data_IF_509699111984
#
_entry.id   IF_509699111984
#
_cell.length_a   1.000
_cell.length_b   1.000
_cell.length_c   1.000
_cell.angle_alpha   90.00
_cell.angle_beta   90.00
_cell.angle_gamma   90.00
#
_symmetry.space_group_name_H-M   'P 1'
#
loop_
_entity.id
_entity.type
_entity.pdbx_description
1 polymer ?
#
# COMPACT_ATOMS: atom_id res chain seq x y z
N UNK A 1 27.64 4.03 -12.45
CA UNK A 1 27.80 4.50 -11.03
C UNK A 1 27.15 3.18 -10.17
N UNK A 2 27.60 2.97 -9.24
CA UNK A 2 26.80 1.75 -8.35
C UNK A 2 25.82 2.62 -7.58
N UNK A 3 24.21 1.93 -7.43
CA UNK A 3 23.26 3.03 -6.53
C UNK A 3 23.72 3.06 -5.28
N UNK A 4 23.47 3.75 -4.85
CA UNK A 4 24.16 4.13 -3.21
C UNK A 4 23.19 2.91 -2.59
N UNK A 5 24.10 2.94 -1.29
CA UNK A 5 23.41 1.80 -0.26
C UNK A 5 21.75 2.33 0.64
N UNK A 6 21.30 1.69 0.35
CA UNK A 6 19.97 1.46 1.24
C UNK A 6 20.16 2.20 2.62
N UNK A 7 19.38 2.97 3.07
CA UNK A 7 19.64 3.64 4.50
C UNK A 7 18.17 3.45 5.37
N UNK A 8 18.45 3.15 6.20
CA UNK A 8 17.04 2.88 7.61
C UNK A 8 16.69 4.03 8.47
N UNK A 9 15.78 4.72 8.41
CA UNK A 9 15.22 5.88 8.97
C UNK A 9 14.24 5.59 10.06
N UNK A 10 14.07 6.23 10.91
CA UNK A 10 12.83 6.55 11.45
C UNK A 10 11.93 7.69 11.01
N UNK A 11 10.61 7.21 10.84
CA UNK A 11 10.00 8.88 9.90
C UNK A 11 9.10 9.11 11.58
N UNK A 12 9.29 8.96 12.68
CA UNK A 12 8.20 9.79 13.71
C UNK A 12 10.08 10.51 14.89
N UNK A 13 11.15 11.58 13.85
CA UNK A 13 12.46 11.71 15.20
C UNK A 13 12.29 12.42 16.04
N UNK A 14 10.65 12.98 16.20
CA UNK A 14 10.37 13.94 17.48
C UNK A 14 10.15 13.06 18.61
N UNK A 15 9.92 11.41 18.46
CA UNK A 15 9.42 10.34 19.89
C UNK A 15 11.16 10.20 19.86
N UNK A 16 11.14 10.30 21.23
CA UNK A 16 12.60 9.68 21.70
C UNK A 16 12.12 8.35 22.98
N UNK A 17 12.54 7.29 23.27
CA UNK A 17 12.82 6.51 21.78
C UNK A 17 11.93 6.50 20.59
N UNK A 18 12.79 6.40 19.66
CA UNK A 18 12.22 6.10 18.41
C UNK A 18 11.35 4.50 18.33
N UNK A 19 10.13 4.66 17.96
CA UNK A 19 9.41 3.44 17.72
C UNK A 19 10.15 2.54 16.99
N UNK A 20 10.56 1.30 17.09
CA UNK A 20 11.42 -0.07 16.23
C UNK A 20 10.40 0.00 15.19
N UNK A 21 8.72 -0.07 15.08
CA UNK A 21 8.04 -0.44 13.66
C UNK A 21 7.97 0.97 13.28
N UNK A 22 7.94 2.40 13.65
CA UNK A 22 7.90 3.32 12.60
C UNK A 22 9.20 3.60 11.86
N UNK A 23 9.59 2.82 11.38
CA UNK A 23 11.03 2.97 10.51
C UNK A 23 10.69 2.65 9.05
N UNK A 24 11.54 2.82 8.19
CA UNK A 24 11.37 2.33 6.74
C UNK A 24 12.97 2.55 6.31
N UNK A 25 13.56 1.53 5.22
CA UNK A 25 14.34 1.44 4.29
C UNK A 25 14.62 2.03 3.47
N UNK A 26 14.94 2.68 3.14
CA UNK A 26 15.15 3.65 1.40
C UNK A 26 15.84 3.17 0.76
N UNK A 27 15.75 3.28 -0.40
CA UNK A 27 16.78 2.80 -1.22
C UNK A 27 16.72 4.13 -2.38
N UNK A 28 17.69 5.07 -1.73
CA UNK A 28 17.95 6.19 -2.85
C UNK A 28 18.05 6.41 -4.43
N UNK A 29 17.37 7.14 -5.10
CA UNK A 29 17.65 6.96 -6.29
C UNK A 29 19.30 7.61 -6.87
N UNK A 30 19.95 7.00 -7.54
CA UNK A 30 20.89 7.37 -8.48
C UNK A 30 20.79 8.86 -9.29
N UNK A 31 19.95 9.22 -9.19
CA UNK A 31 19.16 10.11 -10.61
C UNK A 31 19.40 11.22 -9.86
N UNK A 32 19.97 12.19 -10.09
CA UNK A 32 19.69 13.85 -9.90
C UNK A 32 18.69 14.92 -10.30
N UNK A 33 17.64 14.36 -10.78
CA UNK A 33 16.78 14.48 -11.45
C UNK A 33 15.42 14.02 -10.69
N UNK A 34 14.64 14.13 -10.74
CA UNK A 34 13.35 13.77 -10.22
C UNK A 34 12.77 12.40 -10.74
N UNK A 35 12.79 11.21 -10.36
CA UNK A 35 12.51 10.28 -11.10
C UNK A 35 11.47 9.61 -10.20
N UNK A 36 10.35 8.47 -10.65
CA UNK A 36 9.49 7.52 -9.77
C UNK A 36 10.24 7.08 -9.23
N UNK A 37 9.31 6.73 -7.69
CA UNK A 37 9.69 6.04 -6.82
C UNK A 37 8.87 4.92 -6.45
N UNK A 38 8.92 3.64 -6.00
CA UNK A 38 8.01 2.94 -4.97
C UNK A 38 8.11 2.30 -4.13
N UNK A 39 7.37 2.12 -3.05
CA UNK A 39 6.43 2.12 -1.76
C UNK A 39 5.84 1.12 -1.58
N UNK A 40 6.64 0.21 -0.47
CA UNK A 40 5.95 -1.37 -0.37
C UNK A 40 5.61 -0.86 1.30
N UNK A 41 4.51 -1.59 1.33
CA UNK A 41 3.73 -1.49 2.61
C UNK A 41 3.62 -3.21 2.50
N UNK A 42 3.99 -3.71 3.82
CA UNK A 42 3.73 -5.34 4.45
C UNK A 42 2.52 -5.80 4.99
N UNK A 43 2.36 -7.01 4.42
CA UNK A 43 0.89 -7.76 5.26
C UNK A 43 1.15 -7.88 7.01
N UNK A 44 0.73 -9.33 7.45
CA UNK A 44 1.15 -9.83 8.31
C UNK A 44 -0.38 -9.37 9.22
N UNK A 45 -1.56 -9.41 8.50
CA UNK A 45 -2.28 -9.08 9.36
C UNK A 45 -2.92 -8.27 10.88
N UNK A 46 -2.22 -7.17 10.19
CA UNK A 46 -1.48 -6.34 11.43
C UNK A 46 -0.85 -6.29 12.52
N UNK A 47 -0.77 -7.73 12.51
CA UNK A 47 0.07 -7.91 14.03
C UNK A 47 0.96 -9.29 14.02
N UNK A 48 1.53 -9.55 12.51
CA UNK A 48 2.47 -10.04 12.96
C UNK A 48 3.87 -10.02 12.77
N UNK A 49 4.66 -10.41 13.56
CA UNK A 49 6.13 -9.69 13.79
C UNK A 49 6.85 -10.05 12.91
N UNK A 50 6.47 -11.01 12.22
CA UNK A 50 7.09 -11.48 10.99
C UNK A 50 7.34 -11.49 9.74
N UNK A 51 6.60 -10.49 9.31
CA UNK A 51 6.06 -9.99 8.57
C UNK A 51 6.61 -8.31 8.54
N UNK A 52 7.57 -8.13 8.20
CA UNK A 52 8.37 -6.56 8.00
C UNK A 52 8.40 -6.33 7.01
N UNK A 53 8.65 -4.55 6.41
CA UNK A 53 9.26 -3.84 5.55
C UNK A 53 10.12 -4.55 4.52
N UNK A 54 10.95 -5.75 5.47
CA UNK A 54 11.96 -6.30 4.28
C UNK A 54 11.61 -7.23 3.43
N UNK A 55 10.41 -7.47 3.73
CA UNK A 55 9.57 -8.50 2.49
C UNK A 55 9.89 -7.62 0.85
N UNK A 56 9.33 -6.39 1.27
CA UNK A 56 9.47 -5.60 0.03
C UNK A 56 11.06 -5.59 -0.69
N UNK A 57 11.91 -5.64 -0.24
CA UNK A 57 13.26 -5.75 -0.53
C UNK A 57 13.62 -6.44 -1.68
N UNK A 58 13.38 -7.32 -2.10
CA UNK A 58 13.42 -8.03 -3.33
C UNK A 58 12.59 -7.39 -5.09
N UNK A 59 11.57 -6.97 -4.22
CA UNK A 59 10.45 -5.94 -5.36
C UNK A 59 11.54 -4.60 -6.00
N UNK A 60 12.01 -4.00 -4.81
CA UNK A 60 13.15 -2.97 -5.22
C UNK A 60 14.32 -3.08 -5.58
N UNK A 61 15.00 -4.41 -5.46
CA UNK A 61 16.32 -4.71 -6.05
C UNK A 61 16.22 -5.81 -7.05
N UNK A 62 14.62 -6.48 -7.64
CA UNK A 62 14.81 -7.35 -8.99
C UNK A 62 14.16 -6.59 -9.92
N UNK A 63 13.08 -6.02 -9.39
CA UNK A 63 12.30 -5.48 -10.17
C UNK A 63 12.10 -4.20 -10.81
N UNK A 64 12.78 -3.17 -9.74
CA UNK A 64 12.09 -1.79 -9.94
C UNK A 64 13.76 -1.43 -11.01
N UNK A 65 13.22 -0.47 -11.64
CA UNK A 65 14.70 0.28 -12.80
C UNK A 65 15.40 0.71 -11.59
N UNK A 66 16.63 0.55 -11.92
CA UNK A 66 18.18 0.62 -10.87
C UNK A 66 18.82 2.46 -10.99
N UNK A 67 17.43 2.75 -11.98
CA UNK A 67 17.52 4.58 -11.86
C UNK A 67 16.25 5.15 -11.01
N UNK A 68 15.30 4.34 -10.80
CA UNK A 68 14.29 4.47 -9.12
C UNK A 68 14.90 4.67 -8.14
N UNK A 69 14.29 5.42 -7.49
CA UNK A 69 14.08 5.13 -5.87
C UNK A 69 13.23 4.56 -5.30
N UNK A 70 12.73 4.28 -3.74
CA UNK A 70 11.99 3.42 -3.28
C UNK A 70 12.17 3.31 -1.68
N UNK A 71 10.84 2.55 -1.05
CA UNK A 71 11.09 2.85 0.26
C UNK A 71 10.25 1.78 0.37
N UNK A 72 10.82 0.68 1.42
CA UNK A 72 9.94 -0.31 2.45
C UNK A 72 9.48 0.18 3.71
N UNK A 73 8.21 -0.25 4.29
CA UNK A 73 8.30 0.54 5.60
C UNK A 73 7.76 -0.35 6.32
N UNK A 74 7.73 -0.73 7.85
CA UNK A 74 7.13 -0.67 8.81
C UNK A 74 5.97 -0.05 9.27
N UNK A 75 5.11 -0.15 9.73
CA UNK A 75 4.49 0.32 10.89
C UNK A 75 3.69 -0.85 12.17
N UNK A 76 3.17 0.49 12.94
CA UNK A 76 2.91 -0.52 14.80
C UNK A 76 2.01 -1.61 14.28
N UNK A 77 2.14 -2.58 15.45
CA UNK A 77 1.19 -3.86 15.31
C UNK A 77 0.06 -3.98 16.34
N UNK A 78 -0.99 -4.50 16.18
CA UNK A 78 -1.68 -4.73 16.90
C UNK A 78 -1.43 -6.26 17.80
N UNK A 79 -1.37 -6.07 19.23
CA UNK A 79 -2.52 -5.52 20.32
C UNK A 79 -2.20 -4.25 20.54
N UNK A 80 -0.91 -4.04 20.38
CA UNK A 80 -0.50 -2.44 20.96
C UNK A 80 -0.85 -1.56 20.19
N UNK A 81 -1.42 -1.40 19.55
CA UNK A 81 -2.12 0.02 18.39
C UNK A 81 -3.53 -0.80 17.67
N UNK A 82 -4.28 -0.08 17.59
CA UNK A 82 -5.47 -0.48 16.60
C UNK A 82 -5.77 0.78 15.50
N UNK A 83 -6.49 0.91 14.63
CA UNK A 83 -7.11 1.09 13.69
C UNK A 83 -7.13 2.74 14.23
N UNK A 84 -7.04 3.79 13.70
CA UNK A 84 -6.52 4.11 12.65
C UNK A 84 -5.19 4.09 12.71
N UNK A 85 -4.17 3.88 13.79
CA UNK A 85 -2.91 3.76 14.30
C UNK A 85 -2.10 3.32 13.03
N UNK A 86 -2.26 2.19 12.38
CA UNK A 86 -1.57 1.03 11.00
C UNK A 86 -1.60 2.33 10.01
N UNK A 87 -2.79 2.94 9.63
CA UNK A 87 -3.09 3.98 8.84
C UNK A 87 -2.30 5.40 8.78
N UNK A 88 -1.94 6.11 10.21
CA UNK A 88 -1.31 7.19 10.57
C UNK A 88 -0.06 6.96 10.84
N UNK A 89 0.60 5.72 10.81
CA UNK A 89 2.05 5.11 10.33
C UNK A 89 2.34 5.42 8.82
N UNK A 90 1.73 5.13 8.46
CA UNK A 90 2.18 4.87 6.99
C UNK A 90 2.16 6.43 6.22
N UNK A 91 0.81 6.99 6.26
CA UNK A 91 0.84 8.31 6.04
C UNK A 91 1.89 9.25 6.26
N UNK A 92 2.21 9.15 8.16
CA UNK A 92 3.43 9.46 8.49
C UNK A 92 4.81 9.57 7.62
N UNK A 93 4.89 8.01 7.00
CA UNK A 93 5.92 7.52 6.56
C UNK A 93 6.29 7.83 5.29
N UNK A 94 4.77 8.21 4.39
CA UNK A 94 5.45 8.70 3.26
C UNK A 94 5.48 10.59 3.19
N UNK A 95 4.96 11.38 4.25
CA UNK A 95 5.57 12.65 4.70
C UNK A 95 6.43 12.65 5.10
N UNK A 96 7.20 12.03 5.95
CA UNK A 96 8.67 11.89 5.85
C UNK A 96 9.95 11.62 4.72
N UNK A 97 8.83 10.66 3.98
CA UNK A 97 9.74 10.58 2.39
C UNK A 97 9.39 11.51 1.60
N UNK A 98 8.23 12.21 1.30
CA UNK A 98 8.57 13.42 0.88
C UNK A 98 9.21 14.67 1.19
N UNK A 99 9.28 14.58 2.45
CA UNK A 99 9.92 16.03 3.25
C UNK A 99 11.56 15.94 3.29
N UNK A 100 11.87 14.69 3.13
CA UNK A 100 13.66 14.12 3.30
C UNK A 100 14.06 14.41 1.67
N UNK A 101 13.37 13.35 0.74
CA UNK A 101 13.21 12.97 -0.78
C UNK A 101 12.27 13.64 -2.08
N UNK A 102 11.68 14.63 -1.53
CA UNK A 102 10.24 14.79 -2.89
C UNK A 102 10.89 15.55 -4.17
N UNK A 103 12.29 16.25 -3.58
CA UNK A 103 12.88 17.02 -4.78
C UNK A 103 13.50 15.72 -5.78
N UNK A 104 13.35 14.65 -5.45
CA UNK A 104 14.14 13.50 -6.06
C UNK A 104 12.76 12.99 -6.66
N UNK A 105 11.59 13.05 -6.07
CA UNK A 105 10.21 12.58 -6.67
C UNK A 105 9.71 13.04 -7.28
N UNK A 106 9.68 12.36 -8.85
CA UNK A 106 8.25 12.79 -9.54
C UNK A 106 6.95 12.09 -9.34
N UNK A 107 7.34 11.00 -9.61
CA UNK A 107 5.56 9.80 -8.75
C UNK A 107 6.21 9.08 -7.99
N UNK A 108 5.09 8.27 -7.47
CA UNK A 108 5.15 7.45 -6.49
C UNK A 108 4.18 6.14 -6.70
N UNK A 109 4.67 5.28 -6.95
CA UNK A 109 3.67 3.69 -6.94
C UNK A 109 3.55 2.97 -5.51
N UNK A 110 2.86 2.71 -4.98
CA UNK A 110 2.68 1.96 -3.54
C UNK A 110 2.44 0.85 -3.96
N UNK A 111 2.84 -0.27 -3.38
CA UNK A 111 2.25 -1.82 -3.33
C UNK A 111 2.09 -2.07 -1.90
N UNK A 112 0.68 -2.25 -1.86
CA UNK A 112 0.61 -3.14 -0.54
C UNK A 112 -0.04 -4.50 -0.58
N UNK A 113 0.87 -5.59 -0.09
CA UNK A 113 0.27 -7.06 0.10
C UNK A 113 -0.31 -7.28 1.13
N UNK A 114 -1.23 -7.90 1.23
CA UNK A 114 -2.45 -9.01 2.05
C UNK A 114 -3.32 -7.36 3.20
N UNK A 115 -2.73 -7.29 4.19
CA UNK A 115 -2.98 -6.12 5.03
C UNK A 115 -2.59 -4.55 5.01
N UNK A 116 -1.48 -4.40 3.81
CA UNK A 116 -0.72 -3.67 3.57
C UNK A 116 -1.27 -3.15 1.82
N UNK A 117 -2.38 -4.03 1.19
CA UNK A 117 -3.03 -3.63 0.46
C UNK A 117 -3.86 -2.84 0.93
N UNK A 118 -4.97 -3.01 2.19
CA UNK A 118 -6.06 -2.04 2.86
C UNK A 118 -5.71 -1.10 3.30
N UNK A 119 -4.18 -0.91 3.80
CA UNK A 119 -3.54 0.14 4.15
C UNK A 119 -3.37 0.94 2.46
N UNK A 120 -2.79 0.79 1.56
CA UNK A 120 -3.03 1.14 0.41
C UNK A 120 -3.67 1.86 -0.35
N UNK A 121 -5.18 1.22 -0.20
CA UNK A 121 -6.23 2.07 -0.64
C UNK A 121 -7.17 2.57 0.71
N UNK A 122 -6.89 2.72 1.51
CA UNK A 122 -7.05 3.60 2.85
C UNK A 122 -6.60 5.16 2.65
N UNK A 123 -5.14 4.90 2.25
CA UNK A 123 -4.33 5.77 2.50
C UNK A 123 -4.83 6.72 0.69
N UNK A 124 -5.48 5.91 -0.37
CA UNK A 124 -6.02 6.73 -1.39
C UNK A 124 -7.46 7.21 -0.98
N UNK A 125 -8.12 6.98 -0.24
CA UNK A 125 -9.53 7.60 -0.01
C UNK A 125 -8.95 8.91 1.32
N UNK A 126 -7.88 8.72 2.05
CA UNK A 126 -7.91 9.32 2.93
C UNK A 126 -7.17 10.79 2.15
N UNK A 127 -6.49 10.62 1.00
CA UNK A 127 -5.72 11.76 0.35
C UNK A 127 -6.50 12.61 -0.41
N UNK A 128 -7.47 11.93 -0.81
CA UNK A 128 -8.71 12.76 -1.86
C UNK A 128 -9.62 13.41 -0.72
N UNK A 129 -10.15 12.69 0.31
CA UNK A 129 -10.78 13.68 1.17
C UNK A 129 -10.09 14.41 1.83
N UNK A 130 -9.08 14.66 2.23
CA UNK A 130 -7.74 15.77 2.36
C UNK A 130 -7.70 16.76 1.28
N UNK A 131 -7.56 16.69 0.22
CA UNK A 131 -7.55 17.13 -0.93
C UNK A 131 -9.05 17.90 -1.08
N UNK A 132 -9.65 17.39 -0.85
CA UNK A 132 -11.54 17.91 -1.38
C UNK A 132 -11.61 19.07 0.00
N UNK A 133 -11.00 18.61 1.38
CA UNK A 133 -11.32 19.62 2.46
C UNK A 133 -9.94 20.80 2.42
N UNK A 134 -9.33 21.22 1.62
CA UNK A 134 -8.07 21.63 1.38
C UNK A 134 -6.41 21.61 2.39
N UNK A 135 -6.59 20.46 2.83
CA UNK A 135 -5.52 19.71 3.91
C UNK A 135 -4.30 19.81 2.70
N UNK A 136 -3.24 19.89 4.07
CA UNK A 136 -1.49 20.05 3.86
C UNK A 136 -1.45 18.86 2.88
N UNK A 137 -2.12 17.40 2.78
CA UNK A 137 -1.34 16.60 1.89
C UNK A 137 -1.72 16.15 0.40
N UNK A 138 -2.29 17.77 0.13
CA UNK A 138 -2.66 17.68 -1.28
C UNK A 138 -1.62 17.69 -2.39
N UNK A 139 0.23 17.79 -1.97
CA UNK A 139 1.14 17.65 -2.73
C UNK A 139 1.69 16.07 -3.07
N UNK A 140 1.02 15.32 -1.50
CA UNK A 140 1.25 13.60 -1.87
C UNK A 140 0.37 13.15 -2.74
N UNK A 141 -0.76 13.82 -2.60
CA UNK A 141 -2.16 13.20 -3.53
C UNK A 141 -1.34 13.86 -5.14
N UNK A 142 -0.91 14.53 -5.40
CA UNK A 142 -0.16 14.34 -7.24
C UNK A 142 0.47 14.00 -7.19
N UNK A 143 0.95 13.51 -6.41
CA UNK A 143 2.64 12.10 -6.48
C UNK A 143 1.80 10.97 -6.87
N UNK A 144 1.22 10.45 -6.04
CA UNK A 144 0.57 9.04 -6.22
C UNK A 144 0.18 8.52 -7.43
N UNK A 145 0.62 8.05 -8.58
CA UNK A 145 0.05 7.67 -9.78
C UNK A 145 -0.46 5.55 -9.85
N UNK A 146 0.07 5.00 -9.18
CA UNK A 146 -0.30 3.80 -8.93
C UNK A 146 -0.74 3.20 -7.96
N UNK A 147 -1.63 2.38 -7.25
CA UNK A 147 -1.51 1.83 -6.21
C UNK A 147 -1.55 0.39 -6.83
N UNK A 148 -1.00 -0.47 -5.88
CA UNK A 148 -1.10 -2.02 -6.59
C UNK A 148 -1.09 -2.86 -5.07
N UNK A 149 -2.76 -3.56 -5.13
CA UNK A 149 -3.25 -4.33 -4.42
C UNK A 149 -2.62 -5.69 -4.75
N UNK A 150 -1.98 -6.04 -3.96
CA UNK A 150 -1.21 -7.73 -3.86
C UNK A 150 -2.11 -8.37 -2.63
N UNK A 151 -3.15 -9.67 -3.56
CA UNK A 151 -3.86 -10.71 -2.34
C UNK A 151 -4.09 -10.16 -1.29
N UNK A 152 -5.01 -8.37 -1.65
CA UNK A 152 -5.46 -7.72 -0.48
C UNK A 152 -6.66 -7.98 0.20
N UNK A 153 -7.04 -7.61 1.27
CA UNK A 153 -7.98 -7.78 2.37
C UNK A 153 -8.98 -6.03 2.15
N UNK A 154 -9.81 -6.47 1.20
CA UNK A 154 -10.81 -5.42 0.74
C UNK A 154 -12.15 -5.04 1.87
N UNK A 155 -12.73 -6.15 2.33
CA UNK A 155 -13.82 -6.12 3.20
C UNK A 155 -13.64 -6.89 4.59
N UNK A 156 -13.50 -6.35 5.81
CA UNK A 156 -13.20 -7.04 6.87
C UNK A 156 -14.54 -7.64 7.23
N UNK A 157 -15.37 -7.69 7.28
CA UNK A 157 -16.62 -8.07 7.45
C UNK A 157 -17.30 -9.22 6.68
N UNK A 158 -16.87 -9.66 5.03
CA UNK A 158 -17.05 -10.35 4.69
C UNK A 158 -15.99 -11.38 4.91
N UNK A 159 -14.47 -10.82 4.94
CA UNK A 159 -13.31 -11.85 5.59
C UNK A 159 -13.73 -12.70 6.72
N UNK A 160 -14.44 -11.98 7.61
CA UNK A 160 -14.68 -12.32 8.93
C UNK A 160 -15.76 -13.69 9.02
N UNK A 161 -16.72 -13.58 7.86
CA UNK A 161 -17.71 -14.61 7.69
C UNK A 161 -17.17 -15.77 7.05
N UNK A 162 -16.54 -15.33 6.12
CA UNK A 162 -15.91 -16.26 5.14
C UNK A 162 -14.83 -17.59 5.69
N UNK A 163 -14.13 -16.47 6.61
CA UNK A 163 -13.13 -17.14 7.52
C UNK A 163 -13.52 -16.89 8.81
N UNK A 164 -14.50 -17.77 10.10
CA UNK A 164 -14.28 -17.19 11.01
C UNK A 164 -13.40 -17.47 12.23
N UNK A 165 -12.34 -17.92 11.59
CA UNK A 165 -11.30 -18.16 12.46
C UNK A 165 -9.96 -16.84 12.47
N UNK A 166 -10.32 -16.00 11.38
CA UNK A 166 -9.58 -14.79 10.96
C UNK A 166 -10.58 -13.60 11.94
N UNK A 167 -11.55 -13.53 12.37
CA UNK A 167 -12.35 -12.51 13.58
C UNK A 167 -11.43 -12.40 14.19
N UNK A 168 -10.27 -13.21 15.13
CA UNK A 168 -9.67 -13.13 16.04
C UNK A 168 -8.83 -11.93 15.65
N UNK A 169 -7.93 -11.85 14.81
CA UNK A 169 -6.91 -10.80 14.78
C UNK A 169 -7.40 -9.87 13.67
N UNK A 170 -8.96 -9.37 13.29
CA UNK A 170 -9.41 -8.64 13.09
C UNK A 170 -10.09 -8.17 14.25
N UNK A 171 -11.06 -8.16 15.14
CA UNK A 171 -10.62 -7.61 16.44
C UNK A 171 -9.82 -7.18 16.89
N UNK A 172 -8.22 -7.75 17.04
CA UNK A 172 -7.25 -7.28 17.69
C UNK A 172 -6.93 -5.95 16.98
N UNK A 173 -6.75 -5.92 15.71
CA UNK A 173 -6.49 -5.12 14.61
C UNK A 173 -8.04 -3.48 14.73
N UNK A 174 -8.85 -3.65 14.79
CA UNK A 174 -10.03 -2.83 14.66
C UNK A 174 -11.12 -2.58 15.90
N UNK A 175 -11.25 -3.16 16.30
CA UNK A 175 -11.96 -3.52 17.73
C UNK A 175 -12.91 -4.63 17.82
N UNK A 176 -14.13 -4.53 18.73
CA UNK A 176 -14.73 -6.00 18.43
C UNK A 176 -16.56 -5.37 17.82
N UNK A 177 -16.37 -4.17 17.43
CA UNK A 177 -17.62 -3.77 16.73
C UNK A 177 -17.62 -4.30 15.05
N UNK A 178 -18.20 -4.40 14.04
CA UNK A 178 -18.30 -5.24 13.12
C UNK A 178 -18.38 -3.78 12.53
N UNK A 179 -19.49 -2.63 13.17
CA UNK A 179 -19.80 -1.12 12.29
C UNK A 179 -18.09 -0.58 12.21
N UNK A 180 -17.10 -1.25 12.69
CA UNK A 180 -15.42 -0.36 12.77
C UNK A 180 -15.01 -0.88 11.56
N UNK A 181 -15.07 -2.26 11.50
CA UNK A 181 -14.67 -3.16 10.50
C UNK A 181 -15.00 -2.75 9.23
N UNK A 182 -16.01 -2.77 8.91
CA UNK A 182 -16.85 -2.05 7.92
C UNK A 182 -16.71 -0.29 7.55
N UNK A 183 -16.28 0.61 8.38
CA UNK A 183 -15.98 1.54 8.08
C UNK A 183 -14.53 1.75 7.46
N UNK A 184 -13.70 1.00 8.37
CA UNK A 184 -12.44 0.75 7.82
C UNK A 184 -11.66 0.11 6.59
N UNK A 185 -13.11 -0.63 5.88
CA UNK A 185 -12.75 -1.36 4.75
C UNK A 185 -12.97 -0.74 3.70
N UNK A 186 -12.07 -0.66 3.08
CA UNK A 186 -11.50 -0.40 1.61
C UNK A 186 -13.48 -0.41 0.73
N UNK A 187 -13.70 -1.66 1.31
CA UNK A 187 -15.17 -2.32 -0.11
C UNK A 187 -16.04 -1.10 0.40
N UNK A 188 -16.43 -0.50 1.98
CA UNK A 188 -17.46 0.43 2.36
C UNK A 188 -16.89 2.04 1.75
N UNK A 189 -16.10 2.56 1.09
CA UNK A 189 -15.56 3.72 0.90
C UNK A 189 -16.55 4.14 -0.57
N UNK A 190 -17.01 5.57 -0.33
CA UNK A 190 -17.84 6.40 -0.98
C UNK A 190 -16.62 6.24 -2.97
N UNK A 191 -16.26 5.15 -3.01
CA UNK A 191 -15.64 5.27 -4.36
C UNK A 191 -15.94 6.37 -5.72
N UNK A 192 -17.33 6.44 -5.79
CA UNK A 192 -17.82 7.22 -6.72
C UNK A 192 -17.62 8.91 -6.14
N UNK A 193 -18.12 9.27 -5.04
CA UNK A 193 -17.57 10.67 -4.20
C UNK A 193 -16.34 10.73 -4.81
N UNK A 194 -15.51 9.77 -4.33
CA UNK A 194 -13.88 10.23 -4.48
C UNK A 194 -13.81 10.51 -5.58
N UNK A 195 -14.27 10.03 -7.17
CA UNK A 195 -14.35 10.60 -8.49
C UNK A 195 -14.62 12.12 -8.92
N UNK A 196 -15.38 12.64 -7.63
CA UNK A 196 -15.90 13.56 -8.41
C UNK A 196 -15.69 15.17 -7.77
N UNK A 197 -15.73 15.84 -9.35
CA UNK A 197 -15.10 17.02 -10.13
C UNK A 197 -13.10 17.31 -10.09
N UNK A 198 -12.80 18.26 -10.37
CA UNK A 198 -11.74 18.65 -10.68
C UNK A 198 -10.40 17.84 -9.91
N UNK A 199 -10.96 17.47 -8.33
CA UNK A 199 -10.35 17.32 -7.92
C UNK A 199 -9.56 15.77 -7.79
N UNK A 200 -9.94 15.01 -8.92
CA UNK A 200 -9.82 13.21 -9.25
C UNK A 200 -7.99 13.09 -8.76
N UNK A 201 -7.90 12.27 -8.25
CA UNK A 201 -6.72 11.76 -8.35
C UNK A 201 -6.42 10.92 -9.86
N UNK A 202 -5.51 10.81 -11.02
CA UNK A 202 -5.24 10.38 -11.44
C UNK A 202 -4.48 9.27 -10.91
N UNK A 203 -4.82 8.38 -10.39
CA UNK A 203 -4.31 6.67 -10.08
C UNK A 203 -4.66 5.90 -10.62
N UNK A 204 -3.80 4.95 -10.94
CA UNK A 204 -4.31 3.79 -11.56
C UNK A 204 -4.61 2.78 -10.40
N UNK A 205 -5.50 2.09 -10.47
CA UNK A 205 -5.53 1.43 -9.39
C UNK A 205 -5.31 -0.28 -9.94
N UNK A 206 -4.71 -1.12 -9.42
CA UNK A 206 -4.20 -2.58 -10.20
C UNK A 206 -4.46 -3.79 -8.79
N UNK A 207 -5.01 -4.61 -8.98
CA UNK A 207 -5.44 -5.51 -8.36
C UNK A 207 -4.89 -7.50 -8.93
N UNK A 208 -3.95 -7.77 -7.99
CA UNK A 208 -3.07 -8.74 -8.55
C UNK A 208 -3.65 -9.64 -7.41
N UNK A 209 -4.24 -11.21 -7.52
CA UNK A 209 -4.43 -12.23 -7.34
C UNK A 209 -3.64 -13.46 -7.42
N UNK A 210 -2.71 -14.01 -6.67
CA UNK A 210 -2.32 -15.51 -6.91
C UNK A 210 -3.34 -16.90 -6.89
N UNK A 211 -3.74 -17.34 -7.99
CA UNK A 211 -4.45 -18.47 -8.04
C UNK A 211 -4.18 -19.01 -6.74
N UNK A 212 -2.94 -19.36 -6.11
CA UNK A 212 -2.34 -20.73 -5.53
C UNK A 212 -2.79 -19.83 -3.93
N UNK A 213 -3.24 -18.98 -3.74
CA UNK A 213 -2.87 -18.18 -2.75
C UNK A 213 -4.00 -18.93 -1.36
N UNK A 214 -3.64 -19.34 -0.65
CA UNK A 214 -4.07 -20.39 0.07
C UNK A 214 -4.88 -19.39 1.77
N UNK A 215 -4.67 -18.04 1.46
CA UNK A 215 -5.38 -17.63 3.19
C UNK A 215 -6.43 -16.75 2.63
N UNK A 216 -6.14 -16.04 1.34
CA UNK A 216 -7.46 -15.36 0.67
C UNK A 216 -8.03 -16.10 -0.31
N UNK A 217 -9.41 -16.16 -0.56
CA UNK A 217 -9.99 -16.24 -1.85
C UNK A 217 -9.94 -15.55 -2.72
N UNK A 218 -10.44 -15.27 -3.88
CA UNK A 218 -10.60 -14.36 -5.12
C UNK A 218 -11.70 -13.46 -5.07
N UNK A 219 -12.77 -13.80 -3.49
CA UNK A 219 -13.72 -13.03 -3.35
C UNK A 219 -13.33 -11.83 -2.47
N UNK A 220 -12.47 -11.65 -1.85
CA UNK A 220 -11.92 -10.25 -1.91
C UNK A 220 -11.81 -9.25 -3.02
N UNK A 221 -10.76 -9.84 -4.20
CA UNK A 221 -10.33 -9.25 -5.51
C UNK A 221 -11.57 -8.97 -6.32
N UNK A 222 -12.42 -9.97 -6.64
CA UNK A 222 -13.65 -9.73 -7.11
C UNK A 222 -14.73 -8.42 -6.62
N UNK A 223 -14.74 -8.74 -5.23
CA UNK A 223 -16.04 -7.72 -4.66
C UNK A 223 -15.31 -6.37 -4.73
N UNK A 224 -13.98 -6.73 -4.38
CA UNK A 224 -13.51 -4.89 -4.59
C UNK A 224 -13.06 -4.42 -6.13
N UNK A 225 -12.76 -5.16 -7.43
CA UNK A 225 -12.91 -4.55 -8.68
C UNK A 225 -14.20 -4.50 -8.93
N UNK A 226 -15.30 -4.94 -8.42
CA UNK A 226 -17.06 -4.90 -8.85
C UNK A 226 -17.44 -3.33 -8.31
N UNK A 227 -17.07 -2.94 -7.03
CA UNK A 227 -17.34 -1.76 -6.33
C UNK A 227 -16.70 -0.44 -6.82
N UNK A 228 -15.05 -0.72 -7.36
CA UNK A 228 -14.48 -0.01 -8.30
C UNK A 228 -15.19 0.23 -9.13
N UNK A 229 -15.46 -1.22 -10.20
CA UNK A 229 -15.80 -1.01 -12.04
C UNK A 229 -17.14 0.12 -11.65
N UNK A 230 -18.24 -0.37 -10.47
CA UNK A 230 -19.18 0.66 -10.45
C UNK A 230 -19.16 2.23 -9.95
N UNK A 231 -18.33 2.54 -9.24
CA UNK A 231 -17.95 3.65 -9.14
C UNK A 231 -16.72 4.39 -10.05
N UNK A 232 -16.80 3.96 -10.86
CA UNK A 232 -15.86 4.21 -12.53
C UNK A 232 -14.29 4.43 -12.80
N UNK A 233 -13.81 3.58 -11.40
CA UNK A 233 -12.25 3.33 -11.24
C UNK A 233 -11.40 2.90 -12.35
N UNK A 234 -12.39 1.79 -13.15
CA UNK A 234 -11.99 0.53 -14.05
C UNK A 234 -10.78 0.21 -13.64
N UNK A 235 -10.21 -0.87 -12.55
CA UNK A 235 -9.36 -1.02 -11.68
C UNK A 235 -8.73 -1.91 -13.07
N UNK A 236 -7.62 -2.43 -13.05
CA UNK A 236 -6.51 -3.94 -13.44
C UNK A 236 -6.76 -4.92 -12.42
N UNK A 237 -7.33 -5.57 -13.10
CA UNK A 237 -6.75 -7.45 -12.29
C UNK A 237 -6.67 -8.06 -12.93
N UNK A 238 -4.90 -8.50 -12.66
CA UNK A 238 -4.10 -9.50 -12.55
C UNK A 238 -4.28 -10.68 -11.94
N UNK A 239 -4.85 -11.84 -12.42
CA UNK A 239 -4.74 -13.59 -12.00
C UNK A 239 -3.47 -13.87 -12.39
N UNK A 240 -2.60 -14.61 -11.50
CA UNK A 240 -1.61 -14.79 -11.99
C UNK A 240 -1.23 -16.55 -11.27
N UNK A 241 -0.25 -16.85 -11.39
CA UNK A 241 0.04 -18.12 -10.92
C UNK A 241 2.12 -17.70 -9.80
N UNK A 242 1.00 -17.36 -9.18
CA UNK A 242 2.39 -16.31 -8.25
C UNK A 242 3.30 -17.15 -7.07
N UNK A 243 2.66 -18.55 -6.67
CA UNK A 243 2.97 -18.97 -5.74
C UNK A 243 1.22 -19.05 -4.59
N UNK A 244 2.01 -19.23 -3.23
CA UNK A 244 1.45 -19.23 -1.85
C UNK A 244 0.94 -17.68 -1.67
N UNK A 245 0.75 -17.70 -0.92
CA UNK A 245 0.35 -15.82 -0.38
C UNK A 245 1.55 -14.66 -0.34
N UNK A 246 2.75 -15.81 0.97
CA UNK A 246 3.49 -14.99 1.04
C UNK A 246 4.78 -15.03 0.17
N UNK A 247 4.97 -16.55 -1.21
CA UNK A 247 5.97 -16.47 -2.24
C UNK A 247 5.35 -15.66 -3.15
N UNK A 248 3.92 -15.15 -3.65
CA UNK A 248 3.38 -14.30 -4.23
C UNK A 248 4.33 -13.00 -4.35
N UNK A 249 5.17 -12.60 -3.28
CA UNK A 249 5.26 -11.40 -2.97
C UNK A 249 7.05 -10.99 -3.70
N UNK A 250 7.69 -12.39 -4.00
CA UNK A 250 9.08 -12.60 -4.78
C UNK A 250 8.70 -13.41 -6.66
N UNK A 251 7.36 -13.58 -6.59
CA UNK A 251 6.92 -14.26 -7.80
C UNK A 251 7.49 -13.48 -8.94
N UNK A 252 8.08 -14.16 -9.96
CA UNK A 252 8.31 -13.71 -11.24
C UNK A 252 7.01 -13.07 -11.95
N UNK A 253 6.40 -13.92 -11.56
CA UNK A 253 4.70 -13.73 -12.35
C UNK A 253 4.47 -11.90 -11.88
N UNK A 254 4.85 -11.83 -10.42
CA UNK A 254 4.22 -10.23 -10.19
C UNK A 254 5.58 -9.23 -10.32
N UNK A 255 6.60 -9.88 -10.79
CA UNK A 255 7.62 -8.76 -10.89
C UNK A 255 7.28 -8.19 -12.47
N UNK A 256 7.22 -9.54 -13.58
CA UNK A 256 6.78 -8.96 -14.94
C UNK A 256 5.46 -8.07 -14.51
N UNK A 257 4.48 -8.26 -14.08
CA UNK A 257 3.32 -6.75 -14.04
C UNK A 257 4.16 -6.09 -13.71
N UNK A 258 4.93 -5.89 -12.67
CA UNK A 258 5.45 -4.25 -12.17
C UNK A 258 6.28 -3.84 -13.07
N UNK A 259 6.93 -4.46 -13.65
CA UNK A 259 8.00 -3.83 -14.94
C UNK A 259 7.13 -3.05 -16.11
N UNK A 260 5.70 -3.57 -16.24
CA UNK A 260 4.44 -3.49 -17.07
C UNK A 260 4.24 -2.11 -16.28
N UNK A 261 3.91 -2.00 -15.45
CA UNK A 261 3.60 -0.89 -14.37
C UNK A 261 4.51 0.52 -14.34
N UNK A 262 6.15 -0.38 -14.15
CA UNK A 262 6.98 0.69 -14.22
C UNK A 262 7.54 1.33 -15.80
N UNK A 263 7.10 0.78 -16.41
CA UNK A 263 7.22 1.55 -18.28
C UNK A 263 6.11 2.84 -18.52
N UNK A 264 4.94 2.05 -17.74
CA UNK A 264 3.95 3.17 -17.58
C UNK A 264 4.01 4.45 -16.78
N UNK A 265 4.89 4.27 -15.77
CA UNK A 265 5.11 5.34 -15.21
C UNK A 265 5.85 6.25 -15.58
N UNK A 266 7.22 5.35 -16.30
CA UNK A 266 8.15 6.44 -17.33
C UNK A 266 7.53 7.25 -18.21
N UNK A 267 5.76 6.54 -18.63
CA UNK A 267 5.61 7.67 -19.56
C UNK A 267 4.54 9.02 -19.33
N UNK A 268 4.81 9.08 -17.84
CA UNK A 268 3.90 9.62 -17.15
C UNK A 268 4.63 11.56 -17.18
#
# INVERSE_FOLDING_TARGET
MSSPSPITAFYTPTIFPPHPQQSLTVFPSSSTTPVPWVVYIHGGAWRDPQQTKDMGIPILQQSSPATWGGATLDYRLSPAVRHPAHLDDVLAALKFLVSEHGHLISHIMIIGHSAGACIALQILATLIDERKAGGTLTHLCDRIKIVVGVEGIYDLVELGNEYPSYRGFISEAFGEDEELWDEASPSSFQWHELLADDNRLNAKIVLVQSTGDQLLSMNQTKAMQSILDNAGWNPEVKVINGGSHDATVESKALFDILRDLYRYMDDL
#
